data_IF_102237191884
#
_entry.id   IF_102237191884
#
_cell.length_a   1.000
_cell.length_b   1.000
_cell.length_c   1.000
_cell.angle_alpha   90.00
_cell.angle_beta   90.00
_cell.angle_gamma   90.00
#
_symmetry.space_group_name_H-M   'P 1'
#
loop_
_entity.id
_entity.type
_entity.pdbx_description
1 polymer ?
#
# COMPACT_ATOMS: atom_id res chain seq x y z
N UNK A 1 15.21 -2.26 -6.64
CA UNK A 1 14.90 -1.44 -6.03
C UNK A 1 15.16 -0.10 -7.06
N UNK A 2 13.66 0.11 -7.49
CA UNK A 2 13.47 1.14 -8.91
C UNK A 2 14.02 2.60 -8.06
N UNK A 3 14.09 3.70 -8.57
CA UNK A 3 14.24 5.00 -8.66
C UNK A 3 13.63 5.83 -7.45
N UNK A 4 13.94 5.48 -6.15
CA UNK A 4 13.50 6.49 -4.81
C UNK A 4 13.02 7.56 -5.12
N UNK A 5 11.44 7.52 -4.74
CA UNK A 5 10.23 8.79 -4.89
C UNK A 5 11.08 10.35 -4.32
N UNK A 6 11.86 10.00 -2.92
CA UNK A 6 12.61 11.07 -2.26
C UNK A 6 13.62 10.77 -1.45
N UNK A 7 14.24 11.52 -1.64
CA UNK A 7 15.36 11.40 -0.40
C UNK A 7 15.87 12.52 0.46
N UNK A 8 15.70 12.33 1.66
CA UNK A 8 15.68 13.03 2.67
C UNK A 8 16.69 13.59 3.48
N UNK A 9 17.96 13.21 3.01
CA UNK A 9 19.67 13.41 3.61
C UNK A 9 20.00 14.61 2.34
N UNK A 10 19.33 14.50 0.96
CA UNK A 10 19.44 15.54 -0.07
C UNK A 10 18.53 16.62 -0.34
N UNK A 11 17.42 16.31 0.37
CA UNK A 11 15.89 16.61 0.16
C UNK A 11 15.80 16.59 -1.46
N UNK A 12 15.82 15.83 -2.42
CA UNK A 12 15.61 15.77 -3.34
C UNK A 12 15.01 14.43 -3.83
N UNK A 13 14.75 14.69 -5.72
CA UNK A 13 14.23 13.36 -6.26
C UNK A 13 14.97 13.04 -7.54
N UNK A 14 15.08 12.39 -7.63
CA UNK A 14 15.90 10.88 -8.68
C UNK A 14 14.63 10.80 -9.67
N UNK A 15 13.61 11.17 -9.24
CA UNK A 15 12.28 10.87 -10.50
C UNK A 15 12.12 12.47 -11.05
N UNK A 16 12.16 12.15 -12.62
CA UNK A 16 11.74 12.99 -13.50
C UNK A 16 10.84 12.92 -14.31
N UNK A 17 10.19 14.16 -14.52
CA UNK A 17 8.69 13.96 -15.97
C UNK A 17 8.58 12.95 -16.78
N UNK A 18 9.42 12.52 -17.28
CA UNK A 18 9.72 11.03 -17.98
C UNK A 18 9.35 10.17 -17.76
N UNK A 19 9.78 9.58 -16.26
CA UNK A 19 9.67 8.72 -15.91
C UNK A 19 8.19 8.71 -15.16
N UNK A 20 7.49 9.65 -14.87
CA UNK A 20 6.46 10.16 -14.38
C UNK A 20 5.03 10.17 -16.06
N UNK A 21 5.71 10.62 -16.42
CA UNK A 21 5.11 10.30 -17.74
C UNK A 21 5.10 8.86 -18.68
N UNK A 22 5.93 8.11 -18.43
CA UNK A 22 5.96 6.48 -18.65
C UNK A 22 4.89 5.78 -17.50
N UNK A 23 4.82 5.94 -16.16
CA UNK A 23 4.15 5.48 -15.75
C UNK A 23 3.01 5.59 -15.96
N UNK A 24 2.32 7.29 -16.67
CA UNK A 24 0.88 7.62 -16.63
C UNK A 24 0.57 6.96 -18.25
N UNK A 25 1.46 6.75 -19.43
CA UNK A 25 1.26 5.81 -20.57
C UNK A 25 0.92 4.22 -19.68
N UNK A 26 1.66 3.83 -19.39
CA UNK A 26 1.50 2.13 -18.70
C UNK A 26 -0.16 2.14 -18.50
N UNK A 27 -0.60 3.01 -17.79
CA UNK A 27 -2.03 2.57 -17.05
C UNK A 27 -2.93 3.13 -18.61
N UNK A 28 -2.58 3.88 -19.24
CA UNK A 28 -3.19 4.83 -20.54
C UNK A 28 -3.03 3.08 -21.47
N UNK A 29 -1.83 2.86 -21.56
CA UNK A 29 -2.07 1.72 -22.38
C UNK A 29 -3.06 0.44 -21.98
N UNK A 30 -2.88 0.43 -20.67
CA UNK A 30 -3.67 -1.36 -20.41
C UNK A 30 -4.94 -0.37 -20.39
N UNK A 31 -5.76 0.40 -20.38
CA UNK A 31 -6.83 1.15 -20.73
C UNK A 31 -7.51 1.07 -22.02
N UNK A 32 -6.58 1.64 -22.92
CA UNK A 32 -6.32 1.51 -24.38
C UNK A 32 -6.86 -0.25 -24.79
N UNK A 33 -5.85 -0.82 -24.21
CA UNK A 33 -6.09 -2.65 -24.36
C UNK A 33 -7.49 -3.06 -23.58
N UNK A 34 -7.79 -2.61 -22.58
CA UNK A 34 -9.80 -2.94 -21.95
C UNK A 34 -8.72 -3.60 -20.86
N UNK A 35 -7.95 -3.73 -20.69
CA UNK A 35 -6.95 -4.22 -19.27
C UNK A 35 -7.31 -3.92 -17.98
N UNK A 36 -7.71 -2.15 -17.18
CA UNK A 36 -8.38 -2.10 -16.42
C UNK A 36 -9.45 -1.30 -16.54
N UNK A 37 -10.73 -1.15 -15.78
CA UNK A 37 -11.86 -0.49 -16.08
C UNK A 37 -11.72 1.08 -16.90
N UNK A 38 -12.55 1.66 -17.66
CA UNK A 38 -12.75 2.99 -18.23
C UNK A 38 -13.18 3.89 -16.77
N UNK A 39 -12.54 5.19 -17.01
CA UNK A 39 -12.37 5.92 -16.12
C UNK A 39 -13.62 6.36 -15.51
N UNK A 40 -14.92 6.30 -16.26
CA UNK A 40 -16.66 6.28 -15.63
C UNK A 40 -16.66 5.92 -14.65
N UNK A 41 -16.25 4.36 -15.00
CA UNK A 41 -16.37 3.06 -14.15
C UNK A 41 -15.73 3.12 -12.79
N UNK A 42 -14.09 3.32 -13.30
CA UNK A 42 -13.64 3.58 -11.87
C UNK A 42 -13.80 4.49 -10.46
N UNK A 43 -14.14 6.03 -11.49
CA UNK A 43 -14.71 6.84 -10.52
C UNK A 43 -15.71 6.54 -9.76
N UNK A 44 -16.26 5.69 -9.66
CA UNK A 44 -17.66 5.02 -9.18
C UNK A 44 -17.37 4.30 -7.84
N UNK A 45 -16.12 3.75 -7.50
CA UNK A 45 -15.37 2.96 -6.97
C UNK A 45 -14.61 3.75 -5.55
N UNK A 46 -14.42 3.90 -4.36
CA UNK A 46 -13.86 4.63 -3.78
C UNK A 46 -12.42 4.03 -3.62
N UNK A 47 -12.37 2.36 -3.74
CA UNK A 47 -11.25 1.35 -3.12
C UNK A 47 -10.56 1.84 -1.75
N UNK A 48 -11.32 2.32 -0.86
CA UNK A 48 -11.03 2.17 0.49
C UNK A 48 -11.46 0.96 1.39
N UNK A 49 -11.94 0.33 0.88
CA UNK A 49 -12.59 -0.77 2.05
C UNK A 49 -13.16 -1.45 0.90
N UNK A 50 -13.36 -2.75 1.51
CA UNK A 50 -14.21 -4.22 0.72
C UNK A 50 -15.39 -3.33 -0.14
N UNK A 51 -16.19 -2.62 0.94
CA UNK A 51 -17.79 -2.21 0.39
C UNK A 51 -17.53 -1.62 -0.74
N UNK A 52 -16.41 -0.35 -0.78
CA UNK A 52 -16.31 0.26 -2.49
C UNK A 52 -15.26 -0.20 -2.79
N UNK A 53 -15.39 -1.29 -3.24
CA UNK A 53 -14.25 -2.23 -3.74
C UNK A 53 -14.64 -2.88 -5.39
N UNK A 54 -14.06 -2.46 -6.56
CA UNK A 54 -14.32 -2.90 -7.32
C UNK A 54 -13.98 -4.51 -7.72
N UNK A 55 -13.52 -5.08 -7.17
CA UNK A 55 -13.07 -6.55 -7.03
C UNK A 55 -14.12 -7.27 -6.10
N UNK A 56 -14.64 -6.69 -5.59
CA UNK A 56 -15.55 -7.21 -4.56
C UNK A 56 -17.04 -6.89 -5.62
N UNK A 57 -17.52 -5.74 -6.07
CA UNK A 57 -18.34 -5.78 -7.01
C UNK A 57 -18.08 -6.36 -8.45
N UNK A 58 -17.54 -7.15 -8.57
CA UNK A 58 -16.83 -7.71 -9.81
C UNK A 58 -16.97 -7.35 -10.77
N UNK A 59 -15.94 -5.98 -10.72
CA UNK A 59 -15.94 -5.16 -11.93
C UNK A 59 -14.20 -5.58 -12.17
N UNK A 60 -13.09 -6.01 -11.38
CA UNK A 60 -11.97 -6.39 -11.74
C UNK A 60 -11.65 -7.61 -10.86
N UNK A 61 -10.95 -8.43 -11.75
CA UNK A 61 -10.27 -9.69 -11.32
C UNK A 61 -8.90 -9.68 -10.18
N UNK A 62 -8.22 -8.17 -10.45
CA UNK A 62 -6.92 -8.07 -9.85
C UNK A 62 -7.40 -6.67 -8.96
N UNK A 63 -7.21 -6.30 -7.95
CA UNK A 63 -6.91 -5.34 -7.42
C UNK A 63 -5.31 -4.92 -6.06
N UNK A 64 -5.14 -3.80 -5.62
CA UNK A 64 -3.72 -3.90 -4.86
C UNK A 64 -4.09 -3.74 -3.48
N UNK A 65 -4.17 -5.09 -3.13
CA UNK A 65 -4.56 -4.35 -1.26
C UNK A 65 -3.42 -4.71 -0.46
N UNK A 66 -3.34 -4.24 0.77
CA UNK A 66 -2.73 -4.46 1.57
C UNK A 66 -2.92 -6.22 2.22
N UNK A 67 -1.80 -6.67 2.92
CA UNK A 67 -1.80 -7.69 3.57
C UNK A 67 -2.57 -7.86 4.62
N UNK A 68 -2.82 -7.47 5.33
CA UNK A 68 -3.78 -7.16 6.47
C UNK A 68 -5.14 -6.89 5.91
N UNK A 69 -5.82 -6.65 4.86
CA UNK A 69 -6.49 -6.03 4.31
C UNK A 69 -7.60 -7.59 3.91
N UNK A 70 -6.98 -8.88 3.43
CA UNK A 70 -7.48 -10.24 3.05
C UNK A 70 -8.53 -10.55 3.45
N UNK A 71 -8.41 -10.64 5.03
CA UNK A 71 -9.40 -11.55 5.90
C UNK A 71 -10.72 -11.09 5.97
N UNK A 72 -11.11 -9.04 5.34
CA UNK A 72 -12.05 -8.48 5.32
C UNK A 72 -12.58 -8.60 3.80
N UNK A 73 -11.56 -8.45 3.28
CA UNK A 73 -11.91 -8.86 1.27
C UNK A 73 -12.81 -10.10 1.14
N UNK A 74 -11.45 -11.18 1.80
CA UNK A 74 -12.44 -12.69 1.70
C UNK A 74 -13.72 -12.62 2.11
N UNK A 75 -13.79 -12.19 3.85
CA UNK A 75 -15.40 -12.24 4.25
C UNK A 75 -15.98 -11.65 2.85
N UNK A 76 -16.32 -10.83 2.09
CA UNK A 76 -17.06 -9.80 1.50
C UNK A 76 -17.39 -10.50 0.25
N UNK A 77 -16.69 -11.79 -0.15
CA UNK A 77 -17.28 -12.74 -1.27
C UNK A 77 -16.84 -14.20 -1.54
N UNK A 78 -17.20 -14.61 -1.81
CA UNK A 78 -17.50 -16.23 -1.68
C UNK A 78 -16.70 -17.04 -3.40
N UNK A 79 -15.64 -15.83 -3.40
CA UNK A 79 -14.79 -16.25 -4.89
C UNK A 79 -13.30 -16.43 -3.80
N UNK A 80 -12.77 -17.51 -3.90
CA UNK A 80 -11.29 -17.69 -3.31
C UNK A 80 -10.48 -16.28 -3.67
N UNK A 81 -10.03 -15.64 -2.53
CA UNK A 81 -8.88 -14.64 -2.85
C UNK A 81 -7.60 -15.20 -2.52
N UNK A 82 -6.26 -14.69 -3.42
CA UNK A 82 -5.36 -15.15 -3.13
C UNK A 82 -4.05 -13.49 -3.77
N UNK A 83 -3.38 -13.45 -3.07
CA UNK A 83 -1.71 -12.87 -3.17
C UNK A 83 -1.15 -13.35 -4.25
N UNK A 84 -0.56 -12.56 -5.11
CA UNK A 84 0.74 -12.65 -6.47
C UNK A 84 1.53 -11.46 -6.18
N UNK A 85 2.97 -11.73 -6.28
CA UNK A 85 3.90 -10.98 -6.20
C UNK A 85 3.54 -9.66 -7.26
N UNK A 86 3.94 -8.54 -7.40
CA UNK A 86 4.07 -8.00 -8.59
C UNK A 86 5.02 -8.78 -9.76
N UNK A 87 4.71 -8.14 -10.66
CA UNK A 87 5.53 -8.45 -12.08
C UNK A 87 6.39 -7.74 -11.82
N UNK A 88 7.90 -8.97 -12.01
CA UNK A 88 8.68 -8.60 -11.69
C UNK A 88 10.00 -8.55 -10.02
N UNK A 89 8.78 -8.27 -9.86
CA UNK A 89 9.44 -8.46 -7.91
C UNK A 89 10.23 -8.91 -7.74
N UNK A 90 10.12 -9.97 -7.48
CA UNK A 90 11.31 -11.30 -7.37
C UNK A 90 12.49 -10.99 -7.89
N UNK A 91 12.92 -10.62 -9.16
CA UNK A 91 14.11 -10.00 -9.94
C UNK A 91 14.57 -9.36 -9.74
N UNK A 92 13.88 -7.69 -8.85
CA UNK A 92 14.30 -6.03 -8.85
C UNK A 92 14.42 -6.40 -7.22
N UNK A 93 13.70 -7.10 -6.68
CA UNK A 93 13.63 -6.85 -5.08
C UNK A 93 12.92 -5.30 -4.78
N UNK A 94 11.65 -5.46 -5.76
CA UNK A 94 10.94 -4.43 -5.71
C UNK A 94 9.87 -4.02 -4.52
N UNK A 95 9.71 -5.29 -3.64
CA UNK A 95 8.68 -5.08 -2.46
C UNK A 95 9.32 -4.27 -1.49
N UNK A 96 8.52 -4.23 -0.59
CA UNK A 96 9.08 -3.61 1.09
C UNK A 96 8.16 -3.61 2.10
N UNK A 97 8.28 -4.22 3.29
CA UNK A 97 7.64 -4.42 4.77
C UNK A 97 7.41 -3.20 4.81
N UNK A 98 5.97 -2.43 4.80
CA UNK A 98 5.68 -1.26 5.44
C UNK A 98 5.30 -2.07 7.15
N UNK A 99 5.66 -1.31 8.05
CA UNK A 99 4.60 -0.92 9.40
C UNK A 99 3.68 -0.86 8.78
N UNK A 100 2.16 -2.02 9.24
CA UNK A 100 1.11 -1.48 8.93
C UNK A 100 0.29 -0.14 9.63
N UNK A 101 0.99 -0.16 11.02
CA UNK A 101 0.55 0.80 12.17
C UNK A 101 1.56 0.81 13.33
N UNK A 102 1.45 1.73 14.26
CA UNK A 102 2.45 1.90 15.05
C UNK A 102 1.78 2.31 16.51
N UNK A 103 1.53 1.95 17.63
CA UNK A 103 1.46 2.82 18.76
C UNK A 103 2.26 3.68 19.70
N UNK A 104 1.60 4.24 20.09
CA UNK A 104 2.64 5.56 20.77
C UNK A 104 1.55 6.22 21.88
N UNK A 105 2.51 6.28 22.69
CA UNK A 105 2.23 6.90 23.92
C UNK A 105 2.34 8.64 23.86
N UNK A 106 1.17 9.14 24.39
CA UNK A 106 1.45 10.44 24.39
C UNK A 106 2.18 10.93 25.50
N UNK A 107 3.28 11.98 25.03
CA UNK A 107 4.52 12.03 26.20
C UNK A 107 3.79 13.23 27.63
N UNK A 108 2.43 13.79 27.60
CA UNK A 108 1.71 13.78 28.54
C UNK A 108 1.08 13.43 29.49
N UNK A 109 1.44 11.94 28.57
CA UNK A 109 0.33 10.83 29.33
C UNK A 109 0.29 11.12 30.97
N UNK A 110 -0.65 10.83 31.95
CA UNK A 110 -1.16 10.23 32.74
C UNK A 110 -0.43 8.81 33.60
N UNK A 111 -0.36 8.10 32.53
CA UNK A 111 -0.32 6.80 33.13
C UNK A 111 0.99 5.86 31.83
N UNK A 112 1.69 6.83 31.95
CA UNK A 112 3.07 6.22 30.95
C UNK A 112 3.42 4.72 30.77
N UNK A 113 3.74 4.23 32.20
CA UNK A 113 3.86 2.57 32.33
C UNK A 113 2.92 2.32 31.80
N UNK A 114 1.54 2.08 32.34
CA UNK A 114 0.58 1.77 32.32
C UNK A 114 0.12 1.19 30.63
N UNK A 115 0.42 1.99 29.93
CA UNK A 115 0.06 2.08 28.37
C UNK A 115 1.58 1.92 27.81
N UNK A 116 2.58 1.30 28.10
CA UNK A 116 3.75 0.97 27.68
C UNK A 116 3.02 -0.69 27.98
N UNK A 117 2.87 -0.78 29.39
CA UNK A 117 2.64 -2.39 29.58
C UNK A 117 1.12 -2.66 28.91
N UNK A 118 0.25 -2.10 28.42
CA UNK A 118 -0.66 -2.89 27.90
C UNK A 118 -0.38 -2.96 26.04
N UNK A 119 0.66 -1.91 25.56
CA UNK A 119 1.21 -1.80 24.22
C UNK A 119 1.86 -3.50 24.21
N UNK A 120 2.83 -3.55 25.36
CA UNK A 120 3.48 -4.77 25.30
C UNK A 120 2.71 -5.97 24.97
N UNK A 121 1.59 -5.99 25.85
CA UNK A 121 0.85 -6.93 25.87
C UNK A 121 0.01 -7.21 24.56
N UNK A 122 -0.31 -6.00 23.35
CA UNK A 122 -1.04 -6.29 22.49
C UNK A 122 -0.04 -6.94 21.14
N UNK A 123 1.29 -6.12 21.77
CA UNK A 123 2.65 -6.65 20.78
C UNK A 123 3.35 -8.21 21.03
N UNK A 124 3.84 -8.42 22.17
CA UNK A 124 4.19 -9.84 22.30
C UNK A 124 3.91 -10.97 22.87
N UNK A 125 2.35 -10.72 23.79
CA UNK A 125 1.35 -11.70 23.81
C UNK A 125 0.73 -12.51 23.43
N UNK A 126 0.95 -13.85 23.64
CA UNK A 126 0.47 -14.95 22.78
C UNK A 126 -1.24 -15.31 22.42
N UNK A 127 -1.54 -14.66 23.27
CA UNK A 127 -3.25 -14.89 23.81
C UNK A 127 -3.59 -13.93 23.41
N UNK A 128 -2.61 -12.93 23.34
CA UNK A 128 -3.55 -11.49 22.76
C UNK A 128 -3.08 -11.19 20.90
N UNK A 129 -1.81 -12.34 20.96
CA UNK A 129 -1.95 -12.39 19.03
C UNK A 129 -2.85 -13.56 18.92
N UNK A 130 -2.98 -14.56 19.41
CA UNK A 130 -4.67 -15.48 18.92
C UNK A 130 -5.46 -14.82 18.69
N UNK A 131 -5.79 -13.87 19.07
CA UNK A 131 -7.35 -12.88 18.96
C UNK A 131 -7.01 -12.28 17.92
N UNK A 132 -6.20 -11.15 17.90
CA UNK A 132 -5.65 -10.51 16.93
C UNK A 132 -5.15 -10.90 15.61
N UNK A 133 -4.40 -12.14 15.48
CA UNK A 133 -4.32 -12.75 13.96
C UNK A 133 -3.38 -11.93 13.28
N UNK A 134 -3.60 -11.57 12.26
CA UNK A 134 -3.09 -10.71 10.96
C UNK A 134 -3.67 -9.59 10.99
N UNK A 135 -4.78 -9.24 11.68
CA UNK A 135 -5.71 -8.24 11.14
C UNK A 135 -5.31 -6.80 11.15
N UNK A 136 -3.78 -6.50 11.72
CA UNK A 136 -2.61 -5.43 11.94
C UNK A 136 -1.99 -5.62 11.21
N UNK A 137 -1.44 -6.71 10.12
CA UNK A 137 -0.53 -7.28 9.51
C UNK A 137 0.13 -8.13 9.91
N UNK A 138 1.35 -9.22 10.06
CA UNK A 138 2.19 -9.87 10.77
C UNK A 138 2.61 -9.47 11.48
N UNK A 139 2.76 -10.13 13.14
CA UNK A 139 3.80 -9.10 14.57
C UNK A 139 4.64 -9.28 13.94
N UNK A 140 5.27 -8.05 14.54
CA UNK A 140 6.71 -7.83 14.63
C UNK A 140 7.93 -8.74 15.43
N UNK A 141 6.72 -9.03 16.41
CA UNK A 141 7.62 -9.99 17.49
C UNK A 141 7.45 -11.49 16.77
N UNK A 142 8.66 -11.68 17.44
CA UNK A 142 9.12 -13.49 17.17
C UNK A 142 8.12 -14.17 18.04
N UNK A 143 7.79 -14.18 19.52
CA UNK A 143 7.18 -14.88 20.64
C UNK A 143 5.16 -14.22 19.69
N UNK A 144 5.01 -13.58 19.54
CA UNK A 144 3.29 -13.34 19.05
C UNK A 144 3.16 -14.40 17.75
N UNK A 145 4.22 -14.12 17.02
CA UNK A 145 4.18 -14.79 15.52
C UNK A 145 4.66 -16.75 15.95
N UNK A 146 5.05 -17.15 16.78
CA UNK A 146 5.23 -18.49 17.28
C UNK A 146 3.24 -18.84 17.46
N UNK A 147 2.85 -18.37 17.59
CA UNK A 147 0.73 -18.63 17.62
C UNK A 147 0.48 -19.07 16.05
N UNK A 148 1.32 -18.48 15.03
CA UNK A 148 1.11 -19.75 14.23
C UNK A 148 -0.46 -18.17 13.27
N UNK A 149 -0.83 -18.85 12.25
CA UNK A 149 -1.98 -18.65 11.77
C UNK A 149 -3.31 -19.10 12.68
N UNK A 150 -4.66 -18.24 13.00
CA UNK A 150 -5.58 -18.20 13.67
C UNK A 150 -6.58 -18.18 12.71
N UNK A 151 -6.10 -17.88 11.23
CA UNK A 151 -7.33 -18.15 10.29
C UNK A 151 -6.76 -19.11 8.79
N UNK A 152 -7.91 -19.23 8.15
CA UNK A 152 -7.43 -19.75 6.70
C UNK A 152 -6.84 -18.22 5.89
N UNK A 153 -7.49 -16.90 6.35
CA UNK A 153 -6.79 -15.83 5.73
C UNK A 153 -5.67 -15.48 6.09
N UNK A 154 -5.26 -15.71 7.33
CA UNK A 154 -3.87 -15.74 8.05
C UNK A 154 -3.15 -16.51 7.49
N UNK A 155 -3.10 -17.83 7.31
CA UNK A 155 -2.80 -18.69 6.74
C UNK A 155 -2.19 -18.31 5.63
N UNK A 156 -2.55 -17.57 4.41
CA UNK A 156 -2.82 -17.28 3.28
C UNK A 156 -1.44 -15.80 3.37
N UNK A 157 -1.54 -15.05 4.13
CA UNK A 157 -0.71 -14.03 4.47
C UNK A 157 0.09 -14.27 4.86
N UNK A 158 0.88 -15.38 5.70
CA UNK A 158 1.97 -16.31 5.96
C UNK A 158 2.50 -16.49 4.87
N UNK A 159 1.95 -17.57 4.26
CA UNK A 159 2.37 -18.41 3.28
C UNK A 159 3.06 -17.11 1.91
N UNK A 160 2.12 -16.34 1.54
CA UNK A 160 2.69 -15.02 0.96
C UNK A 160 3.84 -14.01 1.34
N UNK A 161 3.87 -14.10 2.79
CA UNK A 161 5.30 -13.35 3.41
C UNK A 161 6.18 -14.11 3.54
N UNK A 162 6.32 -15.61 3.05
CA UNK A 162 7.42 -16.36 3.16
C UNK A 162 7.62 -16.32 1.45
N UNK A 163 7.01 -15.92 0.45
CA UNK A 163 7.59 -16.23 -0.85
C UNK A 163 8.12 -14.81 -1.24
N UNK A 164 7.27 -13.25 -0.46
CA UNK A 164 7.27 -11.38 -1.24
C UNK A 164 8.81 -11.27 -0.01
N UNK A 165 8.66 -11.79 1.29
CA UNK A 165 9.98 -11.44 2.08
C UNK A 165 11.38 -11.36 1.41
N UNK A 166 11.73 -12.54 1.18
CA UNK A 166 12.73 -12.40 0.34
C UNK A 166 13.26 -11.51 -0.86
N UNK A 167 12.33 -11.25 -1.20
CA UNK A 167 12.28 -10.23 -2.43
C UNK A 167 11.93 -8.56 -2.55
N UNK A 168 11.97 -8.61 -0.98
CA UNK A 168 11.45 -7.43 -0.27
C UNK A 168 12.76 -6.49 -0.05
N UNK A 169 12.66 -4.98 0.12
CA UNK A 169 14.36 -4.36 0.61
C UNK A 169 13.42 -2.97 1.83
N UNK A 170 14.50 -2.50 1.84
CA UNK A 170 14.13 -1.83 3.16
C UNK A 170 13.38 -0.67 2.34
N UNK A 171 12.27 0.02 3.23
CA UNK A 171 11.17 1.03 2.36
C UNK A 171 12.33 2.65 2.56
N UNK A 172 12.01 3.51 1.52
CA UNK A 172 12.76 4.66 1.12
C UNK A 172 12.01 5.90 1.94
N UNK A 173 12.41 6.49 1.65
CA UNK A 173 12.05 8.12 2.28
C UNK A 173 10.48 8.65 2.13
N UNK A 174 9.64 8.41 2.67
CA UNK A 174 8.23 9.09 2.02
C UNK A 174 8.35 10.92 2.00
N UNK A 175 7.83 10.81 1.20
CA UNK A 175 7.54 12.53 0.25
C UNK A 175 7.09 13.34 1.35
N UNK A 176 7.59 14.19 2.10
CA UNK A 176 6.79 15.08 2.87
C UNK A 176 5.61 15.43 2.09
N UNK A 177 4.53 15.87 3.36
CA UNK A 177 3.29 16.18 3.12
C UNK A 177 2.47 15.53 2.37
N UNK A 178 2.59 13.50 2.45
CA UNK A 178 2.28 12.75 2.17
C UNK A 178 0.78 12.68 1.75
N UNK A 179 0.04 13.64 2.26
CA UNK A 179 -1.58 13.75 2.24
C UNK A 179 -1.78 14.37 1.06
N UNK A 180 -1.25 15.29 1.44
CA UNK A 180 -1.43 16.36 -0.16
C UNK A 180 -0.79 15.69 -1.48
N UNK A 181 0.38 14.90 -0.72
CA UNK A 181 1.09 14.49 -2.67
C UNK A 181 0.10 13.65 -3.24
N UNK A 182 -0.35 12.61 -1.85
CA UNK A 182 -1.82 11.50 -2.62
C UNK A 182 -2.51 11.81 -3.07
N UNK A 183 -3.56 13.11 -2.40
CA UNK A 183 -4.80 13.45 -3.28
C UNK A 183 -4.84 14.07 -4.06
N UNK A 184 -3.39 14.66 -4.43
CA UNK A 184 -3.37 15.82 -5.77
C UNK A 184 -2.76 14.75 -6.45
N UNK A 185 -1.81 13.55 -6.27
CA UNK A 185 -1.52 12.77 -7.40
C UNK A 185 -2.54 12.27 -8.19
N UNK A 186 -3.33 11.64 -7.01
CA UNK A 186 -4.79 10.81 -7.66
C UNK A 186 -5.48 12.17 -8.74
N UNK A 187 -5.64 13.25 -8.57
CA UNK A 187 -6.25 13.98 -9.36
C UNK A 187 -5.71 14.69 -10.99
N UNK A 188 -3.91 14.00 -10.35
CA UNK A 188 -3.18 14.06 -12.08
C UNK A 188 -3.82 13.14 -12.49
N UNK A 189 -3.80 11.88 -12.36
CA UNK A 189 -4.30 10.64 -12.81
C UNK A 189 -5.67 10.81 -13.69
N UNK A 190 -6.53 11.10 -12.57
CA UNK A 190 -8.10 11.12 -12.89
C UNK A 190 -7.82 12.08 -14.77
N UNK A 191 -6.92 13.14 -14.39
CA UNK A 191 -7.26 14.32 -15.55
C UNK A 191 -6.96 13.31 -16.52
N UNK A 192 -5.48 13.08 -16.84
CA UNK A 192 -5.23 11.96 -17.97
C UNK A 192 -6.44 10.73 -17.80
N UNK A 193 -6.79 9.95 -17.03
CA UNK A 193 -7.70 9.33 -17.56
C UNK A 193 -8.70 9.53 -17.96
N UNK A 194 -9.50 10.81 -18.03
CA UNK A 194 -10.41 11.28 -18.61
C UNK A 194 -10.14 12.12 -19.96
N UNK A 195 -8.91 12.39 -20.42
CA UNK A 195 -8.28 12.98 -21.56
C UNK A 195 -8.23 14.41 -21.41
N UNK A 196 -8.49 15.12 -20.38
CA UNK A 196 -8.09 16.52 -19.73
C UNK A 196 -6.75 16.69 -19.66
N UNK A 197 -6.04 15.93 -20.00
CA UNK A 197 -4.09 16.17 -20.34
C UNK A 197 -3.82 15.30 -20.71
N UNK A 198 -2.82 15.09 -21.56
CA UNK A 198 -1.82 14.46 -22.21
C UNK A 198 -0.83 13.27 -21.10
N UNK A 199 -0.17 12.36 -21.16
CA UNK A 199 0.43 11.97 -20.15
C UNK A 199 1.91 12.41 -20.15
N UNK A 200 2.49 13.37 -20.55
CA UNK A 200 4.00 14.30 -21.04
C UNK A 200 3.25 15.69 -19.87
N UNK A 201 2.01 16.01 -20.03
CA UNK A 201 1.43 17.10 -19.22
C UNK A 201 1.29 16.07 -18.07
N UNK A 202 0.90 15.53 -17.57
CA UNK A 202 0.64 14.55 -16.03
C UNK A 202 1.92 14.56 -15.61
N UNK A 203 2.91 13.90 -16.82
CA UNK A 203 4.31 13.72 -15.75
C UNK A 203 4.84 15.18 -15.25
N UNK A 204 4.74 15.87 -16.04
CA UNK A 204 5.07 17.21 -15.78
C UNK A 204 4.50 17.87 -14.10
N UNK A 205 3.56 17.82 -14.55
CA UNK A 205 2.77 18.23 -13.03
C UNK A 205 3.19 17.05 -11.90
N UNK A 206 3.23 15.57 -12.34
CA UNK A 206 3.90 15.04 -10.60
C UNK A 206 5.24 15.20 -10.95
N UNK A 207 6.18 15.31 -11.68
CA UNK A 207 7.30 15.99 -11.01
C UNK A 207 7.32 17.47 -10.05
N UNK A 208 6.59 18.40 -10.98
CA UNK A 208 6.65 19.63 -9.78
C UNK A 208 5.42 19.49 -8.86
N UNK A 209 4.88 18.84 -8.45
CA UNK A 209 4.28 18.32 -7.45
C UNK A 209 5.19 17.50 -6.58
N UNK A 210 6.17 16.63 -6.59
CA UNK A 210 7.36 16.24 -6.06
C UNK A 210 8.36 17.22 -5.67
N UNK A 211 8.37 18.24 -6.85
CA UNK A 211 9.46 19.08 -5.96
C UNK A 211 8.58 20.43 -5.21
N UNK A 212 7.62 20.51 -5.36
CA UNK A 212 6.31 21.43 -4.81
C UNK A 212 6.05 20.81 -3.07
N UNK A 213 6.26 19.39 -2.85
CA UNK A 213 6.18 18.58 -1.53
C UNK A 213 7.01 18.54 -0.74
N UNK A 214 8.75 18.46 -1.33
CA UNK A 214 9.88 18.70 -0.83
C UNK A 214 10.69 20.33 -0.61
N UNK A 215 9.88 20.96 -1.11
CA UNK A 215 10.31 22.00 -0.86
C UNK A 215 9.81 23.35 0.17
N UNK A 216 8.14 22.23 0.85
CA UNK A 216 7.27 22.73 1.77
C UNK A 216 8.11 22.49 3.28
#
# INVERSE_FOLDING_TARGET
NGTPLYNAATKSTSVKAADAQKYLELFKDYRDNGLVPPPDIAANYAETNADTSALIAGKVAISFLWTNQLGNYQAATKDELMFIEFPGAAATKALWQQPSQFYTVNKDSKHPAEAVKFINFLVNDPDAAKILGSNRGSSASATARASGATSPADQKILDYMAVAGPHSTAETDHVPNDTEFNSTLFLIYQKVAFGQATAAQGGKEVYELLQRMIAK
#
